data_IF_687107366563
#
_entry.id   IF_687107366563
#
_cell.length_a   1.000
_cell.length_b   1.000
_cell.length_c   1.000
_cell.angle_alpha   90.00
_cell.angle_beta   90.00
_cell.angle_gamma   90.00
#
_symmetry.space_group_name_H-M   'P 1'
#
loop_
_entity.id
_entity.type
_entity.pdbx_description
1 polymer ?
#
# COMPACT_ATOMS: atom_id res chain seq x y z
N UNK A 1 2.01 13.13 15.92
CA UNK A 1 1.20 12.15 16.39
C UNK A 1 0.61 12.57 18.01
N UNK A 2 1.38 13.38 18.43
CA UNK A 2 1.26 13.63 19.61
C UNK A 2 -0.28 14.20 19.96
N UNK A 3 -0.87 14.98 19.11
CA UNK A 3 -1.91 15.17 18.73
C UNK A 3 -3.30 14.30 19.12
N UNK A 4 -2.60 13.34 17.89
CA UNK A 4 -3.75 12.33 18.14
C UNK A 4 -3.90 11.42 19.49
N UNK A 5 -2.58 11.30 20.14
CA UNK A 5 -2.81 10.43 21.46
C UNK A 5 -3.18 11.57 22.11
N UNK A 6 -3.34 12.33 22.52
CA UNK A 6 -4.04 13.46 23.42
C UNK A 6 -5.53 13.32 23.26
N UNK A 7 -6.03 12.68 21.94
CA UNK A 7 -7.30 12.31 21.44
C UNK A 7 -7.88 11.04 21.70
N UNK A 8 -6.40 10.40 22.45
CA UNK A 8 -7.19 8.82 23.00
C UNK A 8 -7.06 8.13 21.75
N UNK A 9 -5.88 8.09 20.67
CA UNK A 9 -6.23 7.31 19.41
C UNK A 9 -4.84 6.60 19.95
N UNK A 10 -4.65 4.90 19.88
CA UNK A 10 -3.11 4.43 19.67
C UNK A 10 -2.32 4.43 18.94
N UNK A 11 -1.56 4.45 18.52
CA UNK A 11 -0.34 4.67 17.59
C UNK A 11 0.58 3.48 17.75
N UNK A 12 0.34 2.98 16.69
CA UNK A 12 1.49 1.61 16.29
C UNK A 12 2.09 1.63 15.26
N UNK A 13 2.75 1.45 15.16
CA UNK A 13 4.46 0.93 13.90
C UNK A 13 4.43 -0.34 13.73
N UNK A 14 4.16 -1.10 12.80
CA UNK A 14 4.31 -2.44 12.18
C UNK A 14 5.79 -2.44 11.07
N UNK A 15 6.46 -2.75 11.90
CA UNK A 15 8.52 -2.86 11.28
C UNK A 15 7.86 -4.50 10.34
N UNK A 16 7.56 -4.34 9.23
CA UNK A 16 6.95 -5.30 8.22
C UNK A 16 8.79 -5.87 7.58
N UNK A 17 8.44 -6.63 6.45
CA UNK A 17 9.74 -7.26 6.22
C UNK A 17 9.40 -6.21 4.84
N UNK A 18 10.58 -6.15 4.16
CA UNK A 18 11.40 -4.85 3.40
C UNK A 18 11.22 -3.71 3.85
N UNK A 19 11.60 -3.60 5.46
CA UNK A 19 12.04 -2.72 6.63
C UNK A 19 13.52 -3.34 6.52
N UNK A 20 14.56 -2.78 7.33
CA UNK A 20 15.56 -2.68 7.80
C UNK A 20 15.52 -3.18 9.33
N UNK A 21 14.55 -2.32 10.28
CA UNK A 21 14.44 -2.49 11.19
C UNK A 21 14.91 -4.04 11.70
N UNK A 22 14.69 -4.95 11.51
CA UNK A 22 15.24 -6.43 11.94
C UNK A 22 16.63 -6.56 11.11
N UNK A 23 17.40 -5.98 10.66
CA UNK A 23 18.11 -6.32 10.35
C UNK A 23 18.31 -6.31 8.20
N UNK A 24 19.26 -6.49 7.83
CA UNK A 24 19.14 -6.87 6.09
C UNK A 24 18.32 -8.34 5.71
N UNK A 25 18.30 -9.60 6.20
CA UNK A 25 17.44 -10.44 6.01
C UNK A 25 16.20 -9.98 6.07
N UNK A 26 15.45 -9.14 6.79
CA UNK A 26 14.32 -8.51 7.18
C UNK A 26 13.80 -7.57 5.53
N UNK A 27 15.15 -6.89 5.50
CA UNK A 27 14.77 -6.39 3.84
C UNK A 27 14.47 -7.44 2.35
N UNK A 28 15.46 -8.34 2.50
CA UNK A 28 15.51 -8.93 1.51
C UNK A 28 14.26 -10.34 1.40
N UNK A 29 13.52 -10.66 3.11
CA UNK A 29 12.81 -11.43 2.91
C UNK A 29 11.15 -10.41 2.62
N UNK A 30 11.00 -9.16 2.04
CA UNK A 30 10.26 -8.41 1.73
C UNK A 30 10.27 -7.53 0.87
N UNK A 31 11.74 -7.96 -0.36
CA UNK A 31 11.08 -7.17 -1.68
C UNK A 31 11.60 -8.02 -3.07
N UNK A 32 11.60 -7.70 -3.85
CA UNK A 32 11.49 -8.65 -5.65
C UNK A 32 9.91 -9.36 -5.36
N UNK A 33 10.42 -10.48 -5.53
CA UNK A 33 10.10 -11.63 -5.99
C UNK A 33 9.10 -12.32 -4.22
N UNK A 34 8.93 -11.59 -3.44
CA UNK A 34 9.31 -11.52 -1.80
C UNK A 34 8.33 -10.22 -1.32
N UNK A 35 7.82 -9.41 -2.53
CA UNK A 35 7.17 -8.23 -1.79
C UNK A 35 5.74 -8.59 -1.10
N UNK A 36 5.36 -9.58 -1.70
CA UNK A 36 4.02 -9.73 -0.66
C UNK A 36 3.83 -10.07 0.94
N UNK A 37 5.14 -10.47 1.33
CA UNK A 37 5.54 -10.73 2.22
C UNK A 37 5.60 -9.66 3.29
N UNK A 38 5.48 -8.32 2.77
CA UNK A 38 5.42 -6.90 3.46
C UNK A 38 4.08 -6.80 3.45
N UNK A 39 2.78 -7.15 2.84
CA UNK A 39 1.65 -7.36 2.83
C UNK A 39 0.72 -7.88 3.96
N UNK A 40 0.81 -9.21 4.00
CA UNK A 40 0.78 -10.57 4.90
C UNK A 40 1.22 -10.25 6.24
N UNK A 41 2.23 -9.55 6.70
CA UNK A 41 3.08 -8.98 7.66
C UNK A 41 1.89 -7.53 8.74
N UNK A 42 1.77 -6.98 7.69
CA UNK A 42 0.73 -5.41 7.86
C UNK A 42 -0.68 -6.18 8.26
N UNK A 43 -1.19 -6.92 7.50
CA UNK A 43 -2.17 -7.33 7.50
C UNK A 43 -2.24 -8.57 9.12
N UNK A 44 -1.99 -9.09 9.22
CA UNK A 44 -1.24 -9.70 10.56
C UNK A 44 -1.56 -9.04 11.82
N UNK A 45 -0.32 -8.19 11.54
CA UNK A 45 -0.01 -7.17 12.45
C UNK A 45 -1.59 -6.37 12.81
N UNK A 46 -1.93 -5.76 12.18
CA UNK A 46 -3.47 -5.13 12.03
C UNK A 46 -4.84 -6.41 12.27
N UNK A 47 -4.96 -7.37 12.28
CA UNK A 47 -5.61 -8.33 12.54
C UNK A 47 -5.06 -8.79 14.21
N UNK A 48 -3.58 -9.06 14.91
CA UNK A 48 -3.22 -9.31 15.83
C UNK A 48 -3.80 -8.00 17.07
N UNK A 49 -3.44 -6.99 16.65
CA UNK A 49 -4.10 -5.28 17.32
C UNK A 49 -5.62 -5.50 17.23
N UNK A 50 -5.86 -6.30 16.49
CA UNK A 50 -8.00 -6.22 17.12
C UNK A 50 -8.51 -7.27 18.07
N UNK A 51 -7.71 -8.63 17.63
CA UNK A 51 -7.79 -9.78 18.49
C UNK A 51 -7.32 -9.47 19.88
N UNK A 52 -6.14 -8.93 19.80
CA UNK A 52 -5.66 -8.71 21.53
C UNK A 52 -6.18 -7.73 21.86
N UNK A 53 -7.06 -7.00 21.84
CA UNK A 53 -8.49 -5.82 22.14
C UNK A 53 -7.67 -4.51 22.19
N UNK A 54 -6.30 -4.00 21.43
CA UNK A 54 -5.65 -2.52 21.61
C UNK A 54 -6.27 -1.37 20.83
N UNK A 55 -7.60 -2.22 20.14
CA UNK A 55 -8.57 -1.59 18.67
C UNK A 55 -9.38 -2.01 18.82
N UNK A 56 -10.61 -1.90 18.56
CA UNK A 56 -12.11 -2.18 18.38
C UNK A 56 -12.46 -2.45 16.43
N UNK A 57 -12.42 -3.67 16.46
CA UNK A 57 -12.94 -4.08 14.90
C UNK A 57 -13.37 -2.83 13.86
N UNK A 58 -13.98 -1.98 14.31
CA UNK A 58 -14.40 -1.03 13.32
C UNK A 58 -14.10 0.49 13.48
N UNK A 59 -12.80 0.95 14.31
CA UNK A 59 -11.81 1.57 14.71
C UNK A 59 -10.70 1.68 14.33
N UNK A 60 -9.56 0.59 13.14
CA UNK A 60 -8.54 0.61 13.22
C UNK A 60 -8.48 1.21 11.74
N UNK A 61 -7.40 2.49 11.66
CA UNK A 61 -7.14 2.97 10.48
C UNK A 61 -5.17 2.56 9.68
N UNK A 62 -5.35 2.62 8.76
CA UNK A 62 -4.02 2.71 8.49
C UNK A 62 -3.30 4.01 7.36
N UNK A 63 -2.36 4.01 7.84
CA UNK A 63 -1.49 4.95 7.25
C UNK A 63 -0.30 4.93 6.87
N UNK A 64 0.13 4.91 5.37
CA UNK A 64 1.40 5.20 4.79
C UNK A 64 1.35 6.26 3.32
N UNK A 65 2.76 6.20 3.38
CA UNK A 65 3.09 6.89 1.86
C UNK A 65 4.23 6.74 0.77
N UNK A 66 4.34 6.90 -0.25
CA UNK A 66 5.10 6.72 -1.35
C UNK A 66 4.77 5.25 -1.67
N UNK A 67 5.77 4.30 -1.12
CA UNK A 67 6.42 3.18 -1.27
C UNK A 67 5.56 2.64 -0.37
N UNK A 68 5.19 3.00 1.19
CA UNK A 68 4.31 2.68 1.79
C UNK A 68 2.44 2.80 1.39
N UNK A 69 2.54 3.78 0.27
CA UNK A 69 1.15 3.94 -0.09
C UNK A 69 0.68 2.53 -1.02
N UNK A 70 2.09 1.91 -1.76
CA UNK A 70 2.02 0.72 -2.05
C UNK A 70 1.28 -0.38 -1.60
N UNK A 71 2.12 -0.35 -0.03
CA UNK A 71 1.42 -1.35 0.84
C UNK A 71 0.08 -0.84 1.25
N UNK A 72 -0.17 0.82 1.13
CA UNK A 72 -1.55 0.65 2.10
C UNK A 72 -2.76 -0.01 0.94
N UNK A 73 -2.46 0.90 -0.79
CA UNK A 73 -3.52 0.15 -1.72
C UNK A 73 -3.59 -1.52 -2.09
N UNK A 74 -2.02 -2.40 -1.67
CA UNK A 74 -2.34 -3.65 -1.50
C UNK A 74 -3.17 -4.27 -0.58
N UNK A 75 -2.93 -3.98 0.47
CA UNK A 75 -3.79 -4.38 1.59
C UNK A 75 -5.53 -4.04 2.08
N UNK A 76 -5.57 -2.69 0.92
CA UNK A 76 -6.86 -2.45 1.41
C UNK A 76 -7.90 -3.38 -0.19
N UNK A 77 -6.99 -3.84 -1.18
CA UNK A 77 -8.06 -5.35 -2.03
C UNK A 77 -7.76 -5.98 -1.36
N UNK A 78 -6.74 -6.84 -0.78
CA UNK A 78 -6.31 -7.55 -0.32
C UNK A 78 -7.28 -8.38 1.22
N UNK A 79 -7.59 -7.72 2.23
CA UNK A 79 -8.43 -7.35 3.47
C UNK A 79 -9.08 -6.11 3.85
N UNK A 80 -9.85 -5.60 2.38
CA UNK A 80 -10.81 -3.98 2.87
C UNK A 80 -11.56 -4.10 3.95
N UNK A 81 -11.75 -5.52 5.05
CA UNK A 81 -12.84 -6.13 5.81
C UNK A 81 -12.01 -5.25 6.89
N UNK A 82 -10.46 -5.56 7.43
CA UNK A 82 -9.45 -4.94 8.52
C UNK A 82 -9.75 -3.65 8.91
N UNK A 83 -9.93 -2.64 7.95
CA UNK A 83 -9.73 -1.16 7.87
C UNK A 83 -10.85 -0.57 7.89
N UNK A 84 -11.15 0.30 9.33
CA UNK A 84 -12.69 1.35 8.84
C UNK A 84 -11.68 2.50 8.13
N UNK A 85 -10.56 2.75 7.88
CA UNK A 85 -10.13 3.83 6.68
C UNK A 85 -8.71 3.58 6.52
N UNK A 86 -8.44 4.27 5.67
CA UNK A 86 -6.70 4.69 5.22
C UNK A 86 -6.47 5.76 4.67
N UNK A 87 -5.35 5.75 4.83
CA UNK A 87 -4.70 7.63 4.30
C UNK A 87 -3.56 6.75 3.64
N UNK A 88 -3.45 7.58 2.07
CA UNK A 88 -2.76 6.61 0.95
C UNK A 88 -2.02 8.04 0.92
N UNK A 89 -0.88 8.60 0.84
CA UNK A 89 -0.11 9.36 0.89
C UNK A 89 0.57 9.46 -0.01
N UNK A 90 0.40 10.50 -1.60
CA UNK A 90 1.44 10.45 -2.46
C UNK A 90 1.58 8.66 -3.15
N UNK A 91 0.63 8.11 -3.05
CA UNK A 91 0.79 6.85 -2.84
C UNK A 91 1.20 6.04 -4.27
N UNK A 92 2.51 5.26 -4.12
CA UNK A 92 2.67 4.42 -5.47
C UNK A 92 1.76 3.07 -5.80
N UNK A 93 0.58 3.41 -6.42
CA UNK A 93 -0.64 2.27 -5.99
C UNK A 93 -0.50 2.08 -7.96
N UNK A 94 0.23 2.66 -9.08
CA UNK A 94 -0.06 2.06 -10.29
C UNK A 94 1.70 1.31 -10.68
N UNK A 95 1.61 0.33 -10.29
CA UNK A 95 2.81 -0.73 -10.22
C UNK A 95 3.68 -0.94 -11.86
N UNK A 96 2.59 -1.32 -12.53
CA UNK A 96 3.12 -1.87 -13.80
C UNK A 96 3.00 -0.58 -14.72
N UNK A 97 2.09 0.38 -14.72
CA UNK A 97 2.74 1.24 -15.55
C UNK A 97 3.92 2.48 -15.45
N UNK A 98 3.71 2.54 -14.41
CA UNK A 98 4.63 3.51 -13.67
C UNK A 98 6.87 2.51 -13.92
N UNK A 99 6.81 1.28 -13.44
CA UNK A 99 7.70 0.25 -13.99
C UNK A 99 7.87 0.47 -15.12
N UNK A 100 7.21 0.33 -15.62
CA UNK A 100 7.44 0.42 -17.67
C UNK A 100 7.72 1.36 -18.11
N UNK A 101 7.58 2.73 -17.42
CA UNK A 101 8.01 4.28 -17.97
C UNK A 101 9.65 4.62 -17.73
N UNK A 102 10.81 3.96 -18.25
CA UNK A 102 11.95 4.69 -17.95
C UNK A 102 11.67 5.89 -18.28
N UNK A 103 11.47 7.17 -18.64
CA UNK A 103 11.04 8.27 -18.59
C UNK A 103 10.86 8.90 -17.05
N UNK A 104 10.46 8.34 -16.19
CA UNK A 104 10.54 8.43 -14.75
C UNK A 104 11.50 8.35 -13.95
N UNK A 105 12.11 9.02 -13.27
CA UNK A 105 13.67 8.99 -12.87
C UNK A 105 13.92 8.20 -12.09
N UNK A 106 12.88 7.44 -11.06
CA UNK A 106 13.49 6.55 -10.14
C UNK A 106 13.08 5.42 -10.95
N UNK A 107 12.29 5.21 -11.60
CA UNK A 107 11.45 3.83 -12.74
C UNK A 107 12.73 2.57 -12.76
N UNK A 108 14.09 2.79 -13.37
CA UNK A 108 14.89 1.88 -14.05
C UNK A 108 15.86 1.46 -12.33
N UNK A 109 16.01 2.65 -11.35
CA UNK A 109 16.57 2.34 -10.58
C UNK A 109 16.31 1.59 -9.08
N UNK A 110 14.28 1.36 -9.52
CA UNK A 110 13.61 0.33 -8.79
C UNK A 110 13.17 -0.56 -8.56
N UNK A 111 14.06 -1.06 -10.14
CA UNK A 111 13.74 -2.31 -10.79
C UNK A 111 14.59 -3.68 -9.65
N UNK A 112 15.41 -2.98 -9.26
CA UNK A 112 16.00 -3.79 -7.40
C UNK A 112 15.27 -3.96 -6.86
N UNK A 113 13.95 -3.15 -6.36
CA UNK A 113 13.09 -3.42 -5.51
C UNK A 113 12.12 -3.62 -6.31
N UNK A 114 11.20 -3.60 -6.78
CA UNK A 114 10.27 -4.02 -7.45
C UNK A 114 10.04 -4.95 -8.38
N UNK A 115 10.85 -5.36 -9.11
CA UNK A 115 11.01 -6.13 -9.80
C UNK A 115 11.53 -5.31 -11.69
N UNK A 116 11.84 -5.93 -12.48
CA UNK A 116 11.92 -5.41 -13.99
C UNK A 116 10.67 -6.07 -14.50
N UNK A 117 9.68 -5.21 -15.32
CA UNK A 117 8.32 -5.66 -15.78
C UNK A 117 9.28 -6.44 -17.33
N UNK A 118 9.95 -5.78 -18.28
CA UNK A 118 10.73 -6.63 -19.02
C UNK A 118 10.99 -7.76 -18.74
N UNK A 119 10.96 -8.60 -18.08
CA UNK A 119 11.01 -9.83 -17.45
C UNK A 119 9.61 -10.54 -16.92
N UNK A 120 9.23 -11.67 -18.03
CA UNK A 120 7.91 -11.64 -18.02
C UNK A 120 7.27 -12.45 -15.99
N UNK A 121 8.18 -13.21 -16.05
CA UNK A 121 7.99 -13.82 -14.25
C UNK A 121 7.87 -12.41 -13.13
N UNK A 122 8.96 -11.62 -13.45
CA UNK A 122 8.56 -10.15 -12.31
C UNK A 122 7.52 -9.68 -12.54
N UNK A 123 7.54 -9.34 -13.94
CA UNK A 123 5.84 -8.62 -14.31
C UNK A 123 4.80 -9.10 -13.87
N UNK A 124 4.69 -10.23 -13.72
CA UNK A 124 2.97 -11.35 -13.37
C UNK A 124 3.42 -11.20 -12.08
N UNK A 125 4.45 -11.24 -11.51
CA UNK A 125 4.07 -11.17 -9.96
C UNK A 125 4.11 -9.67 -9.44
N UNK A 126 4.55 -8.56 -10.34
CA UNK A 126 4.15 -7.01 -9.87
C UNK A 126 2.65 -7.33 -10.13
N UNK A 127 1.84 -7.96 -11.20
CA UNK A 127 0.77 -7.34 -11.41
C UNK A 127 0.02 -7.78 -10.65
N UNK A 128 0.87 -8.82 -10.14
CA UNK A 128 -0.71 -9.83 -8.84
C UNK A 128 -0.62 -9.03 -7.98
N UNK A 129 -0.04 -8.13 -7.54
CA UNK A 129 -0.41 -6.81 -6.20
C UNK A 129 -0.55 -5.72 -6.27
N UNK A 130 0.18 -5.45 -7.79
CA UNK A 130 -0.36 -3.73 -8.44
C UNK A 130 -1.75 -3.05 -7.49
N UNK A 131 -1.56 -2.35 -6.76
CA UNK A 131 -3.19 -1.93 -6.48
C UNK A 131 -4.26 -1.27 -7.05
N UNK A 132 -3.28 -0.67 -8.34
CA UNK A 132 -4.61 -0.05 -9.42
C UNK A 132 -4.95 -1.46 -10.25
N UNK A 133 -4.48 -2.45 -10.81
CA UNK A 133 -4.62 -3.47 -11.54
C UNK A 133 -5.29 -4.28 -10.53
N UNK A 134 -5.28 -4.56 -9.36
CA UNK A 134 -6.17 -5.39 -8.43
C UNK A 134 -7.20 -4.87 -7.80
N UNK A 135 -8.30 -3.62 -8.32
CA UNK A 135 -9.07 -3.09 -7.97
C UNK A 135 -10.67 -3.92 -8.68
N UNK A 136 -11.16 -4.61 -7.59
CA UNK A 136 -12.52 -5.23 -8.08
C UNK A 136 -13.45 -4.89 -7.69
N UNK A 137 -14.73 -5.15 -7.56
CA UNK A 137 -16.19 -4.53 -7.15
C UNK A 137 -16.54 -5.28 -6.11
N UNK A 138 -15.96 -5.34 -5.05
CA UNK A 138 -16.45 -5.39 -3.78
C UNK A 138 -16.62 -4.11 -2.80
N UNK A 139 -16.85 -4.15 -1.56
CA UNK A 139 -17.04 -3.07 -0.06
C UNK A 139 -15.48 -2.45 -0.20
N UNK A 140 -15.19 -1.66 -0.03
CA UNK A 140 -13.55 -0.99 0.19
C UNK A 140 -13.93 0.17 1.65
N UNK A 141 -12.62 0.11 2.48
CA UNK A 141 -12.92 1.13 3.52
C UNK A 141 -12.88 2.36 2.98
N UNK A 142 -13.05 3.76 3.95
CA UNK A 142 -12.94 4.81 3.70
C UNK A 142 -11.34 5.05 3.47
N UNK A 143 -11.32 5.76 1.93
CA UNK A 143 -10.19 5.69 1.60
C UNK A 143 -9.56 7.45 1.30
N UNK A 144 -9.08 7.92 2.13
CA UNK A 144 -8.25 9.97 1.68
C UNK A 144 -7.12 9.25 1.11
N UNK A 145 -6.88 9.97 -0.39
CA UNK A 145 -5.48 9.43 -1.32
C UNK A 145 -5.14 11.44 -1.14
N UNK A 146 -4.26 11.19 -1.24
CA UNK A 146 -3.40 12.81 -1.09
C UNK A 146 -2.16 12.52 -2.16
N UNK A 147 -1.88 13.92 -2.93
CA UNK A 147 -0.90 13.69 -3.93
C UNK A 147 -0.57 15.06 -4.27
N UNK A 148 0.74 15.66 -5.07
CA UNK A 148 1.29 16.85 -5.30
C UNK A 148 1.36 16.81 -6.62
N UNK A 149 0.44 17.62 -7.51
CA UNK A 149 0.61 18.28 -8.53
C UNK A 149 2.56 18.15 -9.45
N UNK A 150 3.13 18.61 -8.50
CA UNK A 150 4.36 18.44 -9.06
C UNK A 150 5.80 17.70 -8.04
N UNK A 151 4.96 16.24 -7.93
CA UNK A 151 5.74 15.43 -7.55
C UNK A 151 6.50 14.62 -8.03
N UNK A 152 8.15 14.64 -7.82
CA UNK A 152 9.11 14.40 -8.91
C UNK A 152 8.92 12.46 -9.18
N UNK A 153 8.62 12.30 -7.60
CA UNK A 153 9.05 10.96 -6.96
C UNK A 153 7.55 9.61 -7.29
N UNK A 154 6.66 10.29 -7.24
CA UNK A 154 5.18 9.47 -7.12
C UNK A 154 4.29 10.87 -7.99
N UNK A 155 4.27 10.05 -9.32
CA UNK A 155 3.52 10.42 -10.07
C UNK A 155 1.64 10.98 -9.80
N UNK A 156 1.30 12.45 -9.94
CA UNK A 156 0.01 12.64 -9.34
C UNK A 156 -1.07 11.75 -10.06
N UNK A 157 -1.08 11.54 -11.33
CA UNK A 157 -1.80 10.32 -12.13
C UNK A 157 -1.99 9.33 -11.14
N UNK A 158 -1.25 8.29 -10.62
CA UNK A 158 -1.06 7.13 -10.07
C UNK A 158 -2.36 7.16 -8.75
N UNK A 159 -2.43 8.12 -7.95
CA UNK A 159 -3.41 8.28 -6.76
C UNK A 159 -4.71 8.36 -7.66
N UNK A 160 -4.71 9.41 -8.48
CA UNK A 160 -5.85 9.83 -9.81
C UNK A 160 -6.40 8.97 -9.69
N UNK A 161 -6.26 7.98 -10.50
CA UNK A 161 -6.50 7.40 -11.72
C UNK A 161 -6.71 5.42 -10.59
N UNK A 162 -6.29 5.71 -9.50
CA UNK A 162 -6.39 4.76 -8.55
C UNK A 162 -7.65 4.65 -7.78
N UNK A 163 -8.41 6.27 -7.72
CA UNK A 163 -9.46 6.77 -7.05
C UNK A 163 -10.69 6.28 -7.98
N UNK A 164 -10.25 6.97 -8.96
CA UNK A 164 -10.73 7.35 -10.55
C UNK A 164 -11.74 5.61 -10.79
N UNK A 165 -11.09 4.81 -10.68
CA UNK A 165 -11.08 3.24 -10.15
C UNK A 165 -12.42 2.58 -9.44
N UNK A 166 -11.45 3.41 -8.38
CA UNK A 166 -12.45 2.53 -7.22
C UNK A 166 -13.84 3.09 -7.17
N UNK A 167 -14.03 4.07 -7.27
CA UNK A 167 -15.17 5.01 -7.68
C UNK A 167 -16.28 4.30 -8.46
N UNK A 168 -15.46 3.53 -10.17
CA UNK A 168 -16.58 2.91 -10.51
C UNK A 168 -16.82 1.03 -10.20
N UNK A 169 -16.06 0.92 -9.43
CA UNK A 169 -15.89 -0.45 -9.04
C UNK A 169 -16.28 -1.22 -7.47
N UNK A 170 -16.51 0.00 -6.90
CA UNK A 170 -17.00 -0.43 -5.27
C UNK A 170 -18.37 -0.59 -5.19
N UNK A 171 -18.65 -1.35 -4.65
CA UNK A 171 -19.99 -1.73 -4.07
C UNK A 171 -20.77 -1.06 -2.93
N UNK A 172 -20.10 -0.39 -2.38
CA UNK A 172 -20.46 0.39 -1.27
C UNK A 172 -20.80 1.99 -1.02
N UNK A 173 -21.74 2.57 -0.17
CA UNK A 173 -21.85 3.90 -0.10
C UNK A 173 -21.08 4.73 0.39
N UNK A 174 -19.61 4.49 0.77
CA UNK A 174 -18.47 5.61 1.06
C UNK A 174 -17.97 6.27 0.65
#
# INVERSE_FOLDING_TARGET
>A
RLSLLDRGFVYAIAHVRGGQEMGGAWYEDGKMMNKKNTFFDFIDCSKWLQDNGYVAKDKLFASCGSAGGLLIGAVTNMAPEVYRGVIAQVAFVDVITTMMDESIPLTTFEWLEWGNPNIQEQYEYMLSYSPYDNVEAKAYPNILATTGLHDSQVQYWEPAKWVAKLRTMKTDNN
#
